data_IF_946182088854
#
_entry.id   IF_946182088854
#
_cell.length_a   1.000
_cell.length_b   1.000
_cell.length_c   1.000
_cell.angle_alpha   90.00
_cell.angle_beta   90.00
_cell.angle_gamma   90.00
#
_symmetry.space_group_name_H-M   'P 1'
#
loop_
_entity.id
_entity.type
_entity.pdbx_description
1 polymer ?
#
# COMPACT_ATOMS: atom_id res chain seq x y z
N UNK A 1 -8.81 14.59 27.48
CA UNK A 1 -7.13 13.15 26.87
C UNK A 1 -8.04 13.22 25.85
N UNK A 2 -7.15 14.23 24.44
CA UNK A 2 -7.26 13.55 23.64
C UNK A 2 -5.96 12.76 23.40
N UNK A 3 -6.58 11.42 22.70
CA UNK A 3 -5.72 10.83 21.75
C UNK A 3 -5.29 11.35 20.34
N UNK A 4 -4.18 12.17 20.69
CA UNK A 4 -3.80 12.64 19.50
C UNK A 4 -2.47 11.60 18.30
N UNK A 5 -2.33 12.06 17.52
CA UNK A 5 -1.56 11.50 16.63
C UNK A 5 -0.29 11.43 17.54
N UNK A 6 0.11 11.69 18.47
CA UNK A 6 1.73 11.63 19.31
C UNK A 6 1.26 10.58 20.11
N UNK A 7 0.70 10.00 20.82
CA UNK A 7 -0.14 8.94 21.58
C UNK A 7 0.09 7.64 20.77
N UNK A 8 -0.55 7.89 19.44
CA UNK A 8 -1.10 6.81 18.39
C UNK A 8 0.42 6.57 18.18
N UNK A 9 1.75 7.46 17.97
CA UNK A 9 3.09 7.01 17.53
C UNK A 9 3.60 6.56 18.34
N UNK A 10 3.60 6.83 19.77
CA UNK A 10 4.00 6.56 21.59
C UNK A 10 4.14 4.77 21.01
N UNK A 11 2.38 4.63 21.01
CA UNK A 11 1.81 3.45 21.34
C UNK A 11 2.52 2.37 19.66
N UNK A 12 2.43 2.69 18.60
CA UNK A 12 2.85 2.06 17.31
C UNK A 12 4.25 1.54 17.80
N UNK A 13 5.06 2.75 18.04
CA UNK A 13 6.75 2.42 18.65
C UNK A 13 6.73 1.33 19.58
N UNK A 14 5.98 1.23 20.61
CA UNK A 14 6.28 -0.12 21.24
C UNK A 14 5.41 -1.05 20.64
N UNK A 15 4.11 -1.39 19.92
CA UNK A 15 4.05 -2.25 19.05
C UNK A 15 4.89 -2.77 18.02
N UNK A 16 5.98 -1.89 17.28
CA UNK A 16 6.91 -2.40 16.60
C UNK A 16 8.01 -2.89 16.96
N UNK A 17 8.45 -2.42 18.59
CA UNK A 17 9.46 -3.37 19.64
C UNK A 17 9.09 -4.96 20.08
N UNK A 18 7.73 -4.93 20.43
CA UNK A 18 7.29 -6.10 20.80
C UNK A 18 7.26 -6.96 19.75
N UNK A 19 6.49 -6.57 18.17
CA UNK A 19 6.12 -7.89 17.01
C UNK A 19 7.67 -7.76 16.11
N UNK A 20 8.57 -7.01 16.63
CA UNK A 20 9.97 -6.36 15.62
C UNK A 20 9.02 -5.98 14.14
N UNK A 21 9.54 -5.37 13.35
CA UNK A 21 9.08 -4.66 11.60
C UNK A 21 9.18 -6.22 10.56
N UNK A 22 9.86 -7.18 10.97
CA UNK A 22 9.66 -8.10 10.32
C UNK A 22 7.94 -8.92 10.07
N UNK A 23 7.68 -9.44 10.96
CA UNK A 23 6.00 -9.51 11.25
C UNK A 23 5.13 -8.32 10.41
N UNK A 24 5.31 -7.27 10.71
CA UNK A 24 4.16 -5.73 10.67
C UNK A 24 4.71 -5.71 9.15
N UNK A 25 5.75 -5.50 8.74
CA UNK A 25 5.99 -6.16 7.29
C UNK A 25 5.84 -6.32 5.93
N UNK A 26 5.05 -7.84 6.35
CA UNK A 26 4.67 -9.23 5.87
C UNK A 26 3.11 -8.93 6.06
N UNK A 27 2.29 -8.33 7.04
CA UNK A 27 0.84 -8.50 7.28
C UNK A 27 1.11 -6.99 6.66
N UNK A 28 1.59 -5.83 7.04
CA UNK A 28 1.28 -4.18 5.88
C UNK A 28 1.20 -4.53 4.97
N UNK A 29 1.92 -5.32 4.24
CA UNK A 29 2.42 -4.79 3.06
C UNK A 29 0.93 -5.83 1.80
N UNK A 30 0.15 -6.40 2.67
CA UNK A 30 -1.11 -7.22 2.06
C UNK A 30 -2.10 -6.17 2.71
N UNK A 31 -2.29 -5.83 3.46
CA UNK A 31 -3.57 -5.02 4.25
C UNK A 31 -3.35 -3.60 3.93
N UNK A 32 -1.72 -2.86 3.07
CA UNK A 32 -1.79 -1.70 2.21
C UNK A 32 -2.37 -2.09 1.39
N UNK A 33 -1.81 -2.87 0.24
CA UNK A 33 -3.02 -3.14 -0.89
C UNK A 33 -3.85 -2.95 -0.96
N UNK A 34 -4.49 -4.15 -0.67
CA UNK A 34 -5.95 -4.36 0.21
C UNK A 34 -6.60 -2.33 0.63
N UNK A 35 -5.70 -2.36 1.07
CA UNK A 35 -6.36 -0.61 1.75
C UNK A 35 -6.36 0.08 0.50
N UNK A 36 -5.21 0.26 -0.24
CA UNK A 36 -5.31 1.37 -1.03
C UNK A 36 -5.85 1.04 -2.46
N UNK A 37 -5.99 -0.46 -2.72
CA UNK A 37 -7.52 -0.40 -3.94
C UNK A 37 -8.44 -0.25 -3.60
N UNK A 38 -9.19 -0.64 -2.39
CA UNK A 38 -10.62 0.35 -1.64
C UNK A 38 -10.73 1.59 -1.74
N UNK A 39 -9.19 2.42 -1.17
CA UNK A 39 -9.30 3.90 -1.28
C UNK A 39 -9.50 4.48 -3.24
N UNK A 40 -8.79 3.61 -3.94
CA UNK A 40 -8.82 3.47 -5.06
C UNK A 40 -10.09 3.75 -5.62
N UNK A 41 -10.67 2.35 -5.34
CA UNK A 41 -11.91 1.74 -6.12
C UNK A 41 -13.35 3.35 -5.55
N UNK A 42 -13.09 3.47 -4.02
CA UNK A 42 -13.57 4.68 -3.39
C UNK A 42 -13.37 5.97 -4.21
N UNK A 43 -12.37 5.91 -4.30
CA UNK A 43 -11.73 7.68 -5.42
C UNK A 43 -12.42 7.28 -7.18
N UNK A 44 -12.48 6.24 -7.09
CA UNK A 44 -13.07 6.44 -9.25
C UNK A 44 -14.42 6.73 -9.14
N UNK A 45 -15.13 6.24 -7.93
CA UNK A 45 -16.47 7.51 -8.12
C UNK A 45 -16.91 8.21 -7.88
N UNK A 46 -15.15 9.47 -7.81
CA UNK A 46 -15.30 10.48 -7.67
C UNK A 46 -14.20 11.14 -8.63
N UNK A 47 -13.68 10.99 -9.28
CA UNK A 47 -12.34 11.55 -10.23
C UNK A 47 -11.89 10.20 -10.97
N UNK A 48 -12.48 10.38 -12.38
CA UNK A 48 -11.09 9.52 -13.44
C UNK A 48 -10.72 10.06 -13.42
N UNK A 49 -9.38 9.93 -13.28
CA UNK A 49 -7.91 9.69 -13.96
C UNK A 49 -6.62 9.15 -12.88
N UNK A 50 -6.19 7.83 -13.73
CA UNK A 50 -4.70 7.78 -13.12
C UNK A 50 -4.15 7.10 -12.03
N UNK A 51 -3.66 6.07 -12.03
CA UNK A 51 -2.80 5.33 -12.07
C UNK A 51 -2.91 3.57 -12.06
N UNK A 52 -3.00 2.95 -13.06
CA UNK A 52 -2.63 1.60 -13.35
C UNK A 52 -1.07 1.43 -13.15
N UNK A 53 -0.44 1.01 -12.19
CA UNK A 53 1.11 0.26 -12.65
C UNK A 53 1.13 -0.36 -13.56
N UNK A 54 1.76 -0.02 -14.63
CA UNK A 54 2.69 -0.63 -15.86
C UNK A 54 3.89 -1.73 -15.43
N UNK A 55 3.51 -2.95 -15.25
CA UNK A 55 5.12 -4.06 -15.45
C UNK A 55 5.77 -4.02 -16.69
N UNK A 56 6.56 -3.38 -17.28
CA UNK A 56 7.33 -3.60 -17.59
C UNK A 56 7.52 -5.03 -17.76
N UNK A 57 7.31 -5.91 -19.21
CA UNK A 57 7.85 -6.88 -19.70
C UNK A 57 7.76 -6.85 -20.59
N UNK A 58 8.82 -6.12 -22.23
CA UNK A 58 8.26 -6.64 -23.97
C UNK A 58 8.52 -8.07 -23.60
N UNK A 59 8.31 -8.79 -24.69
CA UNK A 59 8.63 -9.63 -25.61
C UNK A 59 9.06 -8.91 -27.13
N UNK A 60 10.49 -8.98 -27.41
CA UNK A 60 10.74 -8.53 -28.69
C UNK A 60 9.56 -9.56 -29.55
N UNK A 61 9.02 -9.10 -30.46
CA UNK A 61 8.92 -10.05 -31.69
C UNK A 61 8.55 -9.11 -32.64
N UNK A 62 9.77 -9.02 -33.67
CA UNK A 62 9.80 -8.10 -34.84
C UNK A 62 10.03 -9.35 -35.77
N UNK A 63 8.92 -10.03 -36.40
CA UNK A 63 9.05 -11.05 -37.19
C UNK A 63 9.47 -10.25 -38.44
N UNK A 64 10.42 -10.49 -39.34
CA UNK A 64 10.38 -9.90 -40.50
C UNK A 64 9.72 -11.43 -41.52
N UNK A 65 8.96 -10.65 -42.05
CA UNK A 65 8.59 -11.35 -43.84
C UNK A 65 7.53 -11.46 -43.93
#
# INVERSE_FOLDING_TARGET
MNIGITELLLIAVIVFLLFGTRKLRGIGGDLGTAIRDFKSAMSDNKSSAVAGNKPVTAPIENDKE
#
